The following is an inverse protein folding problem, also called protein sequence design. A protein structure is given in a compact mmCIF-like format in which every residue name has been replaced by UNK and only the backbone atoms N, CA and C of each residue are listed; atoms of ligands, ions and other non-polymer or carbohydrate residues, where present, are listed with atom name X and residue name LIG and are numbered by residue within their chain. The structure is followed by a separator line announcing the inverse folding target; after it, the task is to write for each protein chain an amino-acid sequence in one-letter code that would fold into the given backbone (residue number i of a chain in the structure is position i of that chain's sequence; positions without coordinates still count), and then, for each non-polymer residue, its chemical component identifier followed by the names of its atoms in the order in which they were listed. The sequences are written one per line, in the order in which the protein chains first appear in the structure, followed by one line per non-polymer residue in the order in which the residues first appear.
data_IF_406227737288
#
_entry.id   IF_406227737288
#
_cell.length_a   1.000
_cell.length_b   1.000
_cell.length_c   1.000
_cell.angle_alpha   90.00
_cell.angle_beta   90.00
_cell.angle_gamma   90.00
#
_symmetry.space_group_name_H-M   'P 1'
#
loop_
_entity.id
_entity.type
_entity.pdbx_description
1 polymer ?
#
# COMPACT_ATOMS: atom_id res chain seq x y z
N UNK A 1 -3.56 8.86 -8.42
CA UNK A 1 -5.13 9.00 -8.55
C UNK A 1 -6.23 8.83 -7.55
N UNK A 2 -5.95 7.49 -7.45
CA UNK A 2 -6.69 6.84 -6.26
C UNK A 2 -7.12 7.04 -5.03
N UNK A 3 -5.37 7.59 -4.46
CA UNK A 3 -5.33 7.77 -3.61
C UNK A 3 -6.23 9.24 -3.02
N UNK A 4 -5.72 10.39 -4.11
CA UNK A 4 -6.33 11.72 -4.34
C UNK A 4 -7.60 11.61 -4.42
N UNK A 5 -8.15 10.97 -5.52
CA UNK A 5 -9.28 10.87 -5.42
C UNK A 5 -10.50 10.00 -4.21
N UNK A 6 -10.15 9.32 -3.57
CA UNK A 6 -10.22 8.86 -2.21
C UNK A 6 -9.85 9.80 -0.82
N UNK A 7 -9.44 10.19 -0.78
CA UNK A 7 -9.00 11.20 0.33
C UNK A 7 -10.25 11.74 0.93
N UNK A 8 -11.04 12.64 0.45
CA UNK A 8 -12.31 12.88 0.62
C UNK A 8 -13.20 12.02 1.49
N UNK A 9 -13.05 10.70 0.91
CA UNK A 9 -14.26 9.55 1.59
C UNK A 9 -13.77 8.64 2.03
N UNK A 10 -12.46 8.39 3.09
CA UNK A 10 -11.51 7.71 3.70
C UNK A 10 -11.90 7.37 5.28
N UNK A 11 -12.59 8.36 5.64
CA UNK A 11 -12.92 8.58 6.93
C UNK A 11 -14.47 8.22 6.74
N UNK A 12 -15.15 8.06 5.69
CA UNK A 12 -16.85 8.20 5.56
C UNK A 12 -17.48 6.58 5.50
N UNK A 13 -17.97 6.17 6.23
CA UNK A 13 -18.55 4.91 6.15
C UNK A 13 -19.89 4.78 5.15
N UNK A 14 -19.37 5.12 3.82
CA UNK A 14 -20.37 5.13 2.47
C UNK A 14 -20.03 4.50 1.42
N UNK A 15 -21.08 3.81 1.18
CA UNK A 15 -20.98 3.07 -0.03
C UNK A 15 -22.26 3.29 -0.99
N UNK A 16 -22.24 4.51 -1.45
CA UNK A 16 -23.11 5.01 -2.66
C UNK A 16 -22.55 5.17 -3.97
N UNK A 17 -21.67 4.21 -4.37
CA UNK A 17 -20.38 4.89 -5.81
C UNK A 17 -21.54 5.41 -6.35
N UNK A 18 -22.23 5.79 -6.70
CA UNK A 18 -22.93 6.64 -7.33
C UNK A 18 -22.88 8.07 -6.99
N UNK A 19 -22.49 8.20 -6.19
CA UNK A 19 -22.62 9.69 -5.13
C UNK A 19 -20.90 10.27 -5.61
N UNK A 20 -19.68 9.27 -5.67
CA UNK A 20 -18.46 9.37 -5.55
C UNK A 20 -18.10 10.44 -6.73
N UNK A 21 -18.01 11.85 -6.26
CA UNK A 21 -17.05 12.99 -7.10
C UNK A 21 -15.56 12.51 -7.48
N UNK A 22 -15.16 12.44 -8.71
CA UNK A 22 -13.52 12.07 -8.61
C UNK A 22 -12.88 13.21 -8.51
N UNK A 23 -13.49 14.57 -9.29
CA UNK A 23 -13.14 15.94 -9.06
C UNK A 23 -13.46 16.51 -7.81
N UNK A 24 -13.61 15.87 -6.41
CA UNK A 24 -14.13 16.44 -5.22
C UNK A 24 -13.10 17.75 -5.03
N UNK A 25 -13.85 19.21 -4.20
CA UNK A 25 -13.00 20.01 -4.27
C UNK A 25 -12.12 19.65 -2.74
N UNK A 26 -12.17 18.83 -2.34
CA UNK A 26 -11.11 18.02 -1.31
C UNK A 26 -10.35 17.34 -1.51
N UNK A 27 -10.05 16.66 -2.83
CA UNK A 27 -9.34 16.04 -3.11
C UNK A 27 -7.57 16.53 -3.20
N UNK A 28 -6.76 15.89 -1.90
CA UNK A 28 -5.59 15.62 -2.02
C UNK A 28 -4.99 14.28 -1.66
N UNK A 29 -3.83 14.46 -1.19
CA UNK A 29 -2.98 13.40 -1.15
C UNK A 29 -2.26 12.56 0.18
N UNK A 30 -2.92 11.30 0.51
CA UNK A 30 -1.90 11.06 2.15
C UNK A 30 -0.55 10.51 2.20
N UNK A 31 -0.58 9.62 3.14
CA UNK A 31 0.43 9.38 3.41
C UNK A 31 0.85 8.08 2.77
N UNK A 32 -0.83 7.84 1.91
CA UNK A 32 -0.15 6.57 0.69
C UNK A 32 0.42 6.75 -0.44
N UNK A 33 0.46 8.21 -0.81
CA UNK A 33 1.02 8.76 -1.71
C UNK A 33 2.35 8.73 -1.54
N UNK A 34 2.62 9.60 -0.40
CA UNK A 34 3.81 9.75 0.30
C UNK A 34 5.26 8.97 0.59
N UNK A 35 4.58 7.89 0.80
CA UNK A 35 5.03 7.12 1.68
C UNK A 35 5.35 6.41 0.04
N UNK A 36 5.12 5.94 -1.15
CA UNK A 36 4.78 5.25 -2.88
C UNK A 36 5.88 5.97 -3.32
N UNK A 37 5.82 7.51 -3.04
CA UNK A 37 6.92 7.67 -3.56
C UNK A 37 8.65 7.58 -3.23
N UNK A 38 8.09 7.84 -1.52
CA UNK A 38 9.33 7.18 -1.15
C UNK A 38 10.31 6.15 -1.46
N UNK A 39 9.49 4.83 -1.41
CA UNK A 39 9.91 3.88 -1.77
C UNK A 39 9.97 3.55 -3.29
N UNK A 40 9.80 4.50 -4.29
CA UNK A 40 10.30 4.53 -5.57
C UNK A 40 11.20 5.32 -6.05
N UNK A 41 11.23 6.74 -5.10
CA UNK A 41 12.81 7.50 -5.22
C UNK A 41 13.99 6.12 -4.25
N UNK A 42 13.38 5.46 -3.60
CA UNK A 42 14.87 4.61 -2.89
C UNK A 42 15.21 3.73 -3.99
N UNK A 43 14.03 3.02 -4.58
CA UNK A 43 14.41 2.17 -5.78
C UNK A 43 15.39 2.94 -7.06
N UNK A 44 14.73 3.65 -7.53
CA UNK A 44 15.38 5.01 -8.70
C UNK A 44 16.70 5.34 -8.75
N UNK A 45 17.00 5.38 -7.10
CA UNK A 45 18.05 6.08 -6.58
C UNK A 45 19.18 5.31 -6.07
N UNK A 46 19.05 4.24 -5.56
CA UNK A 46 19.60 3.02 -5.09
C UNK A 46 19.84 3.34 -3.61
N UNK A 47 18.88 4.08 -3.03
CA UNK A 47 18.70 4.71 -1.78
C UNK A 47 18.21 4.04 -0.40
N UNK A 48 18.50 3.67 0.47
CA UNK A 48 17.91 2.98 1.21
C UNK A 48 16.07 3.49 1.65
N UNK A 49 15.28 2.56 2.33
CA UNK A 49 13.98 2.63 1.74
C UNK A 49 13.29 3.44 3.06
N UNK A 50 13.95 2.87 4.23
CA UNK A 50 14.22 3.14 5.84
C UNK A 50 14.46 4.87 6.00
N UNK A 51 15.53 5.58 4.82
CA UNK A 51 15.87 6.45 5.16
C UNK A 51 14.86 7.29 4.29
N UNK A 52 14.87 7.04 3.03
CA UNK A 52 13.85 7.78 2.34
C UNK A 52 12.24 7.98 2.57
N UNK A 53 11.68 7.11 2.99
CA UNK A 53 10.57 7.00 3.88
C UNK A 53 10.61 8.10 5.43
N UNK A 54 11.28 7.93 6.16
CA UNK A 54 11.58 8.86 7.33
C UNK A 54 11.51 10.33 6.65
N UNK A 55 12.56 10.84 5.63
CA UNK A 55 13.03 11.67 5.24
C UNK A 55 11.80 13.11 4.14
N UNK A 56 11.24 11.67 3.54
CA UNK A 56 10.06 12.16 3.11
C UNK A 56 8.39 12.62 3.76
N UNK A 57 8.39 11.84 4.51
CA UNK A 57 7.16 11.58 5.78
C UNK A 57 7.27 12.98 6.88
N UNK A 58 8.98 13.49 7.21
CA UNK A 58 9.20 14.37 7.80
C UNK A 58 9.15 15.41 7.42
N UNK A 59 9.19 15.41 5.61
CA UNK A 59 8.89 16.67 5.03
C UNK A 59 7.78 17.17 4.48
N UNK A 60 6.96 16.21 5.27
CA UNK A 60 5.18 16.45 5.09
C UNK A 60 4.71 16.04 5.68
N UNK A 61 4.48 16.60 7.33
CA UNK A 61 4.50 15.59 8.65
C UNK A 61 3.22 15.81 8.68
N UNK A 62 1.49 16.63 7.97
CA UNK A 62 0.54 16.45 8.06
C UNK A 62 -0.18 16.04 7.47
N UNK A 63 0.25 14.66 6.96
CA UNK A 63 -0.66 13.72 6.32
C UNK A 63 -0.86 12.91 7.47
N UNK A 64 -2.11 11.97 7.36
CA UNK A 64 -2.71 11.15 8.20
C UNK A 64 -2.16 9.96 8.56
N UNK A 65 -0.42 10.07 8.76
CA UNK A 65 0.43 8.79 9.81
C UNK A 65 -0.37 8.03 10.93
N UNK A 66 -0.23 6.60 10.77
CA UNK A 66 -1.16 5.88 11.69
C UNK A 66 0.16 5.99 12.97
N UNK A 67 -0.49 5.87 14.41
CA UNK A 67 0.35 6.26 15.37
C UNK A 67 1.39 5.32 15.68
N UNK A 68 1.94 4.45 15.15
CA UNK A 68 2.91 3.67 15.24
C UNK A 68 4.24 4.01 14.41
N UNK A 69 3.83 4.71 13.26
CA UNK A 69 4.54 5.25 12.05
C UNK A 69 4.83 6.63 12.53
N UNK A 70 4.18 7.43 13.23
CA UNK A 70 4.31 8.51 13.78
C UNK A 70 5.66 8.46 14.99
N UNK A 71 5.20 7.58 15.87
CA UNK A 71 6.16 6.99 16.88
C UNK A 71 7.82 6.46 16.29
N UNK A 72 7.47 5.85 14.95
CA UNK A 72 8.85 5.27 14.10
C UNK A 72 9.81 6.80 13.60
N UNK A 73 9.11 7.29 13.66
CA UNK A 73 9.41 8.83 12.75
C UNK A 73 9.87 9.57 13.87
N UNK A 74 9.42 9.64 15.05
CA UNK A 74 10.15 10.71 15.82
C UNK A 74 11.54 10.31 16.64
N UNK A 75 11.85 8.96 16.43
CA UNK A 75 12.90 8.48 16.84
C UNK A 75 14.40 9.17 15.84
N UNK A 76 15.48 9.64 16.57
CA UNK A 76 16.34 9.44 15.95
C UNK A 76 16.60 8.43 15.49
N UNK A 77 17.87 9.14 14.03
CA UNK A 77 18.58 8.13 12.85
C UNK A 77 17.34 7.19 12.62
N UNK A 78 17.47 5.92 12.12
CA UNK A 78 16.72 4.45 11.32
C UNK A 78 16.54 4.00 12.70
N UNK A 79 15.15 4.12 13.08
CA UNK A 79 14.48 3.25 14.29
C UNK A 79 14.61 1.72 13.69
N UNK A 80 14.47 0.84 15.10
CA UNK A 80 14.14 -1.06 14.14
C UNK A 80 12.16 -0.69 13.81
N UNK A 81 12.13 -1.93 12.97
CA UNK A 81 11.07 -1.98 12.88
C UNK A 81 10.27 -2.55 14.05
N UNK A 82 9.27 -2.34 14.19
CA UNK A 82 8.07 -1.84 15.36
C UNK A 82 6.84 -3.45 15.21
N UNK A 83 7.34 -4.28 13.95
CA UNK A 83 6.34 -5.19 14.09
C UNK A 83 5.22 -5.18 13.48
N UNK A 84 4.78 -4.22 13.18
CA UNK A 84 3.56 -3.43 12.44
C UNK A 84 3.05 -4.53 11.27
N UNK A 85 1.76 -4.77 11.31
CA UNK A 85 0.82 -5.89 10.35
C UNK A 85 -0.39 -4.98 9.47
N UNK A 86 -0.42 -3.53 9.96
CA UNK A 86 -0.95 -2.23 9.34
C UNK A 86 -0.99 -2.52 8.18
N UNK A 87 -2.05 -1.57 6.99
CA UNK A 87 -1.71 -1.42 5.93
C UNK A 87 -0.96 -0.47 4.96
N UNK A 88 0.32 -0.16 6.50
CA UNK A 88 0.86 0.77 5.42
C UNK A 88 1.95 0.03 4.79
N UNK A 89 2.45 -1.15 4.82
CA UNK A 89 3.47 -2.09 4.14
C UNK A 89 2.53 -2.39 2.68
N UNK A 90 1.17 -2.43 2.57
CA UNK A 90 0.59 -2.55 1.41
C UNK A 90 0.47 -1.44 0.51
N UNK A 91 -0.25 -0.24 1.06
CA UNK A 91 -0.18 0.79 0.26
C UNK A 91 1.25 1.62 -0.18
N UNK A 92 2.39 1.30 -0.25
CA UNK A 92 3.43 1.47 -0.46
C UNK A 92 4.14 1.15 -1.29
N UNK A 93 3.58 -0.40 -1.21
CA UNK A 93 4.46 -1.74 -2.63
C UNK A 93 4.10 -1.56 -3.87
N UNK A 94 3.17 -0.49 -4.36
CA UNK A 94 3.00 -0.23 -5.55
C UNK A 94 4.04 -0.16 -6.66
N UNK A 95 5.25 0.65 -6.41
CA UNK A 95 6.57 0.96 -6.91
C UNK A 95 7.32 -0.23 -7.04
N UNK A 96 7.28 -1.31 -6.21
CA UNK A 96 7.63 -2.90 -6.47
C UNK A 96 6.78 -3.44 -7.34
N UNK A 97 5.75 -3.57 -7.86
CA UNK A 97 5.17 -4.14 -9.09
C UNK A 97 5.58 -3.48 -10.49
N UNK A 98 5.57 -2.09 -9.90
CA UNK A 98 5.91 -1.66 -11.40
C UNK A 98 7.36 -1.87 -12.13
N UNK A 99 8.37 -1.98 -10.93
CA UNK A 99 9.91 -2.03 -11.14
C UNK A 99 10.32 -3.69 -11.51
N UNK A 100 9.99 -4.42 -10.70
CA UNK A 100 10.07 -5.64 -11.04
C UNK A 100 10.10 -5.99 -12.67
N UNK A 101 11.49 -6.90 -12.94
CA UNK A 101 11.21 -7.51 -14.05
C UNK A 101 10.71 -8.92 -13.82
N UNK A 102 10.88 -9.78 -13.04
CA UNK A 102 10.27 -10.76 -12.36
C UNK A 102 9.53 -10.87 -11.28
N UNK A 103 8.65 -12.32 -11.19
CA UNK A 103 8.04 -12.30 -9.54
C UNK A 103 8.87 -12.61 -8.78
N UNK A 104 10.08 -12.96 -8.54
CA UNK A 104 11.20 -13.19 -7.77
C UNK A 104 11.61 -11.76 -7.56
N UNK A 105 12.26 -10.78 -9.00
CA UNK A 105 12.61 -9.15 -8.17
C UNK A 105 10.97 -8.69 -7.46
N UNK A 106 9.68 -9.02 -8.00
CA UNK A 106 9.03 -8.10 -7.27
C UNK A 106 8.57 -8.55 -5.92
N UNK A 107 8.66 -9.78 -5.27
CA UNK A 107 8.83 -9.83 -4.02
C UNK A 107 9.35 -9.52 -4.01
N UNK A 108 10.82 -9.99 -3.62
CA UNK A 108 12.12 -8.90 -2.77
C UNK A 108 12.04 -7.58 -2.63
N UNK A 109 11.20 -6.82 -3.87
CA UNK A 109 11.27 -5.24 -3.84
C UNK A 109 10.37 -4.96 -2.61
N UNK A 110 8.95 -5.58 -3.18
CA UNK A 110 7.72 -5.49 -2.05
C UNK A 110 8.02 -5.70 -0.39
N UNK A 111 9.11 -7.06 -0.05
CA UNK A 111 9.68 -7.37 0.99
C UNK A 111 10.13 -5.85 1.88
N UNK A 112 11.11 -5.59 0.99
CA UNK A 112 12.07 -4.63 0.77
C UNK A 112 11.32 -3.41 1.66
N UNK A 113 10.43 -3.12 0.70
CA UNK A 113 9.40 -1.86 1.09
C UNK A 113 8.56 -1.94 2.58
N UNK A 114 8.50 -3.28 2.92
CA UNK A 114 7.94 -3.43 4.13
C UNK A 114 8.61 -3.19 5.27
N UNK A 115 10.01 -4.28 4.98
CA UNK A 115 10.57 -4.77 6.36
C UNK A 115 11.56 -3.15 7.29
N UNK A 116 10.99 -1.88 6.79
CA UNK A 116 11.33 -0.59 7.78
C UNK A 116 10.42 -0.87 8.38
N UNK A 117 9.49 -1.38 8.42
CA UNK A 117 8.37 -0.62 10.03
C UNK A 117 7.20 -1.80 9.89
N UNK A 118 7.26 -2.75 9.40
CA UNK A 118 6.17 -3.98 8.99
C UNK A 118 6.99 -5.57 8.76
N UNK A 119 7.49 -5.70 9.44
CA UNK A 119 7.99 -7.09 9.68
C UNK A 119 7.56 -7.90 10.43
N UNK A 120 6.55 -7.74 10.80
CA UNK A 120 5.38 -8.95 11.19
C UNK A 120 4.93 -9.96 9.62
N UNK A 121 5.02 -11.32 9.15
CA UNK A 121 4.85 -12.03 8.40
C UNK A 121 3.28 -11.46 7.28
N UNK A 122 2.20 -10.92 8.02
CA UNK A 122 0.81 -10.83 7.66
C UNK A 122 1.32 -9.05 6.90
N UNK A 123 2.10 -8.36 7.53
CA UNK A 123 2.71 -6.95 6.84
C UNK A 123 3.65 -7.54 5.68
N UNK A 124 4.35 -8.34 5.85
CA UNK A 124 5.14 -8.45 4.63
C UNK A 124 4.30 -9.21 3.35
N UNK A 125 3.41 -10.19 3.77
CA UNK A 125 2.38 -10.98 2.93
C UNK A 125 1.71 -9.78 2.26
N UNK A 126 0.92 -8.55 3.13
CA UNK A 126 -0.11 -7.59 2.29
C UNK A 126 0.92 -7.03 1.33
N UNK A 127 1.97 -6.57 1.35
CA UNK A 127 2.96 -5.78 0.52
C UNK A 127 3.18 -6.39 -1.08
N UNK A 128 3.61 -7.86 -0.48
CA UNK A 128 4.07 -8.90 -1.43
C UNK A 128 2.80 -9.25 -2.83
N UNK A 129 1.42 -9.28 -2.02
CA UNK A 129 0.71 -10.08 -2.35
C UNK A 129 -0.36 -8.64 -3.53
N UNK A 130 0.16 -7.04 -2.79
CA UNK A 130 0.06 -5.62 -3.55
C UNK A 130 0.62 -5.92 -4.68
N UNK A 131 1.88 -5.83 -5.06
CA UNK A 131 3.49 -5.76 -5.66
C UNK A 131 2.35 -7.14 -6.83
N UNK A 132 2.77 -8.16 -6.29
CA UNK A 132 2.17 -9.07 -7.50
C UNK A 132 1.03 -8.92 -8.64
N UNK A 133 -0.01 -8.22 -7.73
CA UNK A 133 -1.09 -8.38 -8.47
C UNK A 133 -0.85 -6.99 -9.49
N UNK A 134 0.13 -6.24 -9.26
CA UNK A 134 0.30 -4.71 -9.87
C UNK A 134 0.99 -5.49 -10.89
N UNK A 135 2.59 -6.33 -10.89
CA UNK A 135 3.21 -6.81 -11.65
C UNK A 135 2.44 -7.50 -12.67
N UNK A 136 1.77 -8.49 -12.56
CA UNK A 136 0.29 -9.17 -13.28
C UNK A 136 -0.48 -8.36 -13.85
N UNK A 137 -1.06 -7.47 -13.76
CA UNK A 137 -2.04 -6.56 -14.19
C UNK A 137 -0.68 -5.60 -15.72
N UNK A 138 0.62 -4.64 -15.16
CA UNK A 138 1.33 -4.65 -15.91
C UNK A 138 1.85 -5.73 -17.16
N UNK A 139 1.91 -6.84 -16.67
CA UNK A 139 2.22 -8.14 -17.61
C UNK A 139 0.93 -8.51 -18.64
N UNK A 140 -0.33 -7.65 -18.13
CA UNK A 140 -1.62 -8.10 -19.10
C UNK A 140 -2.21 -9.21 -18.72
N UNK A 141 -2.23 -9.89 -17.64
CA UNK A 141 -3.05 -10.57 -16.78
C UNK A 141 -4.37 -10.02 -16.70
N UNK A 142 -5.52 -10.96 -16.71
CA UNK A 142 -6.13 -10.15 -16.18
C UNK A 142 -7.01 -10.42 -14.89
N UNK A 143 -8.15 -9.92 -14.55
CA UNK A 143 -9.02 -10.13 -13.14
C UNK A 143 -8.47 -11.37 -12.34
N UNK A 144 -9.36 -12.22 -13.38
CA UNK A 144 -9.25 -13.95 -12.86
C UNK A 144 -8.27 -14.57 -12.55
N UNK A 145 -7.08 -14.25 -13.18
CA UNK A 145 -5.82 -14.29 -12.94
C UNK A 145 -5.31 -14.03 -11.91
N UNK A 146 -5.32 -12.74 -11.73
CA UNK A 146 -4.67 -12.02 -10.28
C UNK A 146 -5.65 -12.13 -9.35
N UNK A 147 -7.18 -12.68 -9.23
CA UNK A 147 -8.06 -13.13 -8.46
C UNK A 147 -7.23 -14.80 -8.16
N UNK A 148 -6.84 -15.56 -8.71
CA UNK A 148 -6.51 -16.94 -8.74
C UNK A 148 -5.02 -16.98 -8.40
N UNK A 149 -4.01 -16.50 -8.86
CA UNK A 149 -2.59 -16.49 -8.42
C UNK A 149 -2.39 -15.70 -7.46
N UNK A 150 -3.18 -14.34 -7.09
CA UNK A 150 -2.53 -13.07 -5.50
C UNK A 150 -4.01 -13.80 -4.74
N UNK A 151 -4.84 -13.17 -4.77
CA UNK A 151 -6.07 -13.61 -3.70
C UNK A 151 -6.28 -14.71 -3.51
N UNK A 152 -6.29 -15.82 -3.93
CA UNK A 152 -7.08 -16.95 -3.38
C UNK A 152 -5.51 -17.53 -3.10
N UNK A 153 -4.34 -17.34 -3.56
CA UNK A 153 -2.65 -17.78 -3.14
C UNK A 153 -2.51 -17.10 -1.38
N UNK A 154 -2.77 -15.98 -1.26
CA UNK A 154 -2.18 -15.28 -0.36
C UNK A 154 -3.38 -15.14 1.35
N UNK A 155 -4.67 -15.39 0.57
CA UNK A 155 -5.31 -15.45 1.56
C UNK A 155 -6.67 -16.23 0.98
N UNK A 156 -6.49 -17.61 1.13
CA UNK A 156 -7.39 -18.52 0.64
C UNK A 156 -8.71 -18.64 1.50
N UNK A 157 -8.62 -18.22 2.69
CA UNK A 157 -9.74 -18.19 3.61
C UNK A 157 -10.67 -17.14 3.24
N UNK A 158 -10.55 -15.89 2.66
CA UNK A 158 -11.28 -14.79 2.56
C UNK A 158 -12.57 -15.01 1.67
N UNK A 159 -13.71 -14.58 1.97
CA UNK A 159 -14.86 -14.45 0.77
C UNK A 159 -15.06 -13.08 1.04
N UNK A 160 -13.99 -12.34 -0.13
CA UNK A 160 -14.15 -10.63 -0.45
C UNK A 160 -16.01 -10.74 -0.64
N UNK A 161 -16.61 -11.03 -0.42
CA UNK A 161 -18.09 -10.92 -0.84
C UNK A 161 -18.74 -11.13 0.33
N UNK A 162 -18.32 -11.09 1.25
CA UNK A 162 -19.18 -11.07 2.70
C UNK A 162 -18.50 -9.79 3.79
N UNK A 163 -19.93 -9.27 4.27
CA UNK A 163 -19.93 -7.96 4.53
C UNK A 163 -19.51 -8.00 6.27
N UNK A 164 -19.05 -9.05 6.57
CA UNK A 164 -18.10 -9.53 8.09
C UNK A 164 -17.12 -9.63 8.05
N UNK A 165 -16.06 -9.49 7.36
CA UNK A 165 -14.33 -9.57 6.92
C UNK A 165 -13.85 -8.49 6.85
N UNK A 166 -14.62 -7.09 6.76
CA UNK A 166 -14.04 -5.68 6.77
C UNK A 166 -12.42 -5.25 7.53
N UNK A 167 -12.21 -5.72 8.07
CA UNK A 167 -11.42 -4.49 9.23
C UNK A 167 -9.83 -5.19 9.08
N UNK A 168 -9.47 -5.51 8.14
CA UNK A 168 -7.88 -5.83 7.96
C UNK A 168 -7.49 -5.98 6.37
N UNK A 169 -9.00 -6.44 5.66
CA UNK A 169 -8.86 -6.47 4.15
C UNK A 169 -9.35 -5.19 3.58
N UNK A 170 -10.19 -4.59 4.19
CA UNK A 170 -10.46 -3.41 3.69
C UNK A 170 -9.39 -2.37 3.23
N UNK A 171 -8.55 -2.24 4.17
CA UNK A 171 -6.84 -1.83 3.95
C UNK A 171 -6.14 -2.12 2.58
N UNK A 172 -5.99 -3.57 2.13
CA UNK A 172 -5.22 -4.65 1.15
C UNK A 172 -6.24 -4.05 0.10
N UNK A 173 -7.53 -4.19 0.14
CA UNK A 173 -8.39 -4.04 -1.16
C UNK A 173 -8.55 -2.18 -1.52
N UNK A 174 -9.06 -1.30 -0.31
CA UNK A 174 -8.98 0.01 -0.06
C UNK A 174 -7.65 0.44 -1.22
N UNK A 175 -6.62 -0.12 -1.25
CA UNK A 175 -5.57 0.39 -1.90
C UNK A 175 -5.52 0.11 -3.00
N UNK A 176 -5.59 -1.30 -3.03
CA UNK A 176 -5.77 -2.24 -4.37
C UNK A 176 -7.15 -2.12 -5.05
N UNK A 177 -8.26 -1.67 -4.83
CA UNK A 177 -9.65 -1.19 -5.56
C UNK A 177 -9.38 0.35 -6.11
N UNK A 178 -8.65 1.18 -4.91
CA UNK A 178 -8.31 2.70 -4.87
C UNK A 178 -7.60 2.28 -6.52
N UNK A 179 -6.69 1.70 -6.71
CA UNK A 179 -5.70 1.90 -7.95
C UNK A 179 -6.65 1.02 -9.40
N UNK A 180 -7.37 0.43 -8.98
CA UNK A 180 -7.76 -0.58 -10.43
C UNK A 180 -9.24 -0.59 -10.80
N UNK A 181 -9.95 0.07 -9.97
CA UNK A 181 -11.33 0.35 -10.33
C UNK A 181 -11.81 1.11 -10.26
N UNK A 182 -11.59 2.17 -10.38
CA UNK A 182 -11.61 3.60 -10.58
C UNK A 182 -11.22 4.33 -11.84
#
# INVERSE_FOLDING_TARGET
IGDICGVPYEFIAWKDYDKINLFHPKNDYSDDSVCTFACAEAFLEGKDIAERLKNRCLADPNRCYGLGFRNWLSKPGIAPAYNSWGNGSAMRASSAGFLAKSEDECVDLATKTALPTHNHPEGIKSAVATALAIFYAMHGHDKEYIRTNVLNKFYPKWDFYTKGGYRNVTAFIGCFIKTYYL
#
